data_IF_416831189369
#
_entry.id   IF_416831189369
#
_cell.length_a   1.000
_cell.length_b   1.000
_cell.length_c   1.000
_cell.angle_alpha   90.00
_cell.angle_beta   90.00
_cell.angle_gamma   90.00
#
_symmetry.space_group_name_H-M   'P 1'
#
loop_
_entity.id
_entity.type
_entity.pdbx_description
1 polymer ?
#
# COMPACT_ATOMS: atom_id res chain seq x y z
N UNK A 1 0.42 12.42 -12.29
CA UNK A 1 0.85 13.34 -13.52
C UNK A 1 1.72 12.61 -13.91
N UNK A 2 2.19 12.17 -15.40
CA UNK A 2 3.36 11.88 -15.89
C UNK A 2 4.41 13.10 -15.81
N UNK A 3 5.51 12.93 -15.12
CA UNK A 3 6.60 13.99 -15.36
C UNK A 3 6.65 14.00 -16.93
N UNK A 4 6.80 14.62 -17.80
CA UNK A 4 7.73 14.69 -19.16
C UNK A 4 9.11 15.25 -18.59
N UNK A 5 9.80 14.69 -18.85
CA UNK A 5 11.13 15.07 -18.74
C UNK A 5 11.94 15.07 -20.43
N UNK A 6 12.56 16.71 -20.19
CA UNK A 6 13.10 17.12 -21.74
C UNK A 6 14.56 16.95 -21.33
N UNK A 7 14.95 16.79 -22.27
CA UNK A 7 16.58 16.51 -23.01
C UNK A 7 17.19 17.77 -23.80
N UNK A 8 18.49 18.03 -23.55
CA UNK A 8 19.13 18.72 -24.64
C UNK A 8 19.17 17.36 -25.87
N UNK A 9 18.81 18.52 -27.35
CA UNK A 9 19.30 17.53 -28.45
C UNK A 9 20.63 16.76 -28.31
N UNK A 10 21.71 17.32 -27.78
CA UNK A 10 22.91 17.23 -27.67
C UNK A 10 23.43 15.68 -27.10
N UNK A 11 22.95 15.93 -25.84
CA UNK A 11 22.45 14.73 -24.61
C UNK A 11 21.89 13.12 -25.11
N UNK A 12 20.93 13.53 -26.25
CA UNK A 12 19.78 12.76 -26.99
C UNK A 12 20.83 11.85 -27.41
N UNK A 13 21.42 13.03 -28.29
CA UNK A 13 22.71 12.22 -29.86
C UNK A 13 23.27 11.31 -29.05
N UNK A 14 24.20 11.83 -28.16
CA UNK A 14 25.29 11.04 -27.13
C UNK A 14 24.68 9.50 -26.95
N UNK A 15 23.54 9.18 -25.72
CA UNK A 15 22.81 8.80 -26.42
C UNK A 15 23.11 7.39 -26.99
N UNK A 16 22.17 8.06 -28.08
CA UNK A 16 22.27 6.97 -29.34
C UNK A 16 23.89 6.46 -29.84
N UNK A 17 24.79 7.32 -29.96
CA UNK A 17 25.79 6.40 -29.94
C UNK A 17 26.38 5.25 -29.62
N UNK A 18 25.89 4.99 -27.87
CA UNK A 18 26.12 4.19 -27.10
C UNK A 18 24.82 2.60 -27.33
N UNK A 19 24.25 3.19 -28.25
CA UNK A 19 23.01 2.16 -28.94
C UNK A 19 23.60 1.01 -29.85
N UNK A 20 23.68 -0.33 -29.24
CA UNK A 20 24.39 -1.66 -30.06
C UNK A 20 23.01 -1.96 -30.79
N UNK A 21 22.60 -2.08 -32.38
CA UNK A 21 22.18 -3.47 -33.28
C UNK A 21 20.55 -2.67 -33.10
N UNK A 22 19.57 -3.86 -32.35
CA UNK A 22 18.02 -3.08 -31.99
C UNK A 22 17.81 -2.70 -30.67
N UNK A 23 18.70 -2.04 -30.10
CA UNK A 23 18.79 -1.38 -29.14
C UNK A 23 17.41 -0.05 -29.48
N UNK A 24 16.44 0.18 -28.01
CA UNK A 24 15.49 0.98 -27.92
C UNK A 24 16.33 2.04 -26.75
N UNK A 25 16.01 3.30 -27.50
CA UNK A 25 16.54 4.63 -26.58
C UNK A 25 16.53 4.24 -24.90
N UNK A 26 15.22 3.26 -24.71
CA UNK A 26 14.90 3.12 -23.10
C UNK A 26 16.34 1.60 -22.76
N UNK A 27 16.28 0.74 -23.61
CA UNK A 27 17.55 -0.25 -22.88
C UNK A 27 18.91 0.39 -23.03
N UNK A 28 19.71 1.49 -24.06
CA UNK A 28 20.37 2.21 -23.19
C UNK A 28 20.43 2.90 -22.27
N UNK A 29 19.13 3.67 -21.70
CA UNK A 29 18.71 4.43 -20.81
C UNK A 29 18.69 3.35 -19.23
N UNK A 30 18.36 2.78 -19.27
CA UNK A 30 18.45 1.11 -18.35
C UNK A 30 20.18 1.19 -18.02
N UNK A 31 20.70 0.17 -19.13
CA UNK A 31 21.90 0.33 -19.08
C UNK A 31 22.85 1.09 -18.28
N UNK A 32 22.55 2.46 -18.75
CA UNK A 32 23.23 3.68 -18.18
C UNK A 32 23.35 3.89 -16.58
N UNK A 33 21.42 3.44 -16.01
CA UNK A 33 21.01 3.91 -14.84
C UNK A 33 21.83 2.60 -14.28
N UNK A 34 21.78 1.15 -14.48
CA UNK A 34 22.36 0.06 -13.84
C UNK A 34 23.66 0.52 -13.63
N UNK A 35 24.75 0.91 -15.06
CA UNK A 35 26.32 0.81 -14.22
C UNK A 35 26.32 2.03 -13.58
N UNK A 36 25.38 3.39 -13.12
CA UNK A 36 25.84 4.03 -12.02
C UNK A 36 25.41 4.38 -10.85
N UNK A 37 23.87 3.16 -11.00
CA UNK A 37 23.38 2.81 -9.41
C UNK A 37 24.56 1.55 -8.84
N UNK A 38 24.95 0.76 -9.41
CA UNK A 38 26.49 -0.25 -9.19
C UNK A 38 27.75 0.09 -8.27
N UNK A 39 27.75 1.69 -9.48
CA UNK A 39 28.72 1.98 -9.19
C UNK A 39 28.93 3.08 -7.72
N UNK A 40 27.66 3.36 -7.35
CA UNK A 40 27.05 4.35 -6.34
C UNK A 40 27.04 3.20 -4.84
N UNK A 41 26.63 1.91 -5.50
CA UNK A 41 26.12 1.54 -4.40
C UNK A 41 24.55 1.69 -3.90
N UNK A 42 24.01 2.07 -5.52
CA UNK A 42 22.88 2.44 -5.03
C UNK A 42 21.78 1.80 -5.83
N UNK A 43 20.55 1.07 -5.27
CA UNK A 43 19.33 0.31 -6.06
C UNK A 43 18.01 0.80 -5.96
N UNK A 44 17.96 1.86 -7.27
CA UNK A 44 16.72 2.31 -7.22
C UNK A 44 15.55 1.92 -7.34
N UNK A 45 15.49 0.43 -8.03
CA UNK A 45 14.92 -0.24 -8.50
C UNK A 45 14.09 -0.75 -6.85
N UNK A 46 14.81 -0.94 -5.71
CA UNK A 46 13.97 -1.27 -4.39
C UNK A 46 12.72 -0.13 -4.18
N UNK A 47 13.02 1.19 -4.84
CA UNK A 47 12.36 2.13 -4.43
C UNK A 47 11.31 1.91 -5.80
N UNK A 48 11.31 1.56 -6.88
CA UNK A 48 10.42 0.89 -7.97
C UNK A 48 9.28 -0.42 -7.70
N UNK A 49 10.35 -0.64 -6.54
CA UNK A 49 9.36 -2.34 -6.41
C UNK A 49 8.53 -2.22 -5.33
N UNK A 50 8.77 -1.05 -4.87
CA UNK A 50 7.11 -0.55 -4.02
C UNK A 50 6.16 0.10 -4.67
N UNK A 51 6.33 0.46 -5.92
CA UNK A 51 5.40 1.46 -6.47
C UNK A 51 4.74 0.62 -7.62
N UNK A 52 4.76 -0.70 -7.51
CA UNK A 52 4.42 -1.25 -8.24
C UNK A 52 2.82 -2.21 -7.40
N UNK A 53 2.53 -2.24 -6.61
CA UNK A 53 1.67 -2.43 -5.49
C UNK A 53 1.28 -1.23 -4.54
N UNK A 54 0.53 -0.29 -5.30
CA UNK A 54 -0.55 0.80 -4.82
C UNK A 54 -1.51 -0.40 -4.70
N UNK A 55 -2.38 -0.33 -3.67
CA UNK A 55 -3.90 -1.26 -3.74
C UNK A 55 -4.91 -0.28 -4.09
N UNK A 56 -5.68 -0.90 -5.09
CA UNK A 56 -6.35 0.30 -5.69
C UNK A 56 -7.63 0.24 -4.98
N UNK A 57 -8.37 -0.26 -4.33
CA UNK A 57 -9.23 -0.51 -2.87
C UNK A 57 -8.77 -1.29 -1.76
N UNK A 58 -9.72 -1.17 -0.77
CA UNK A 58 -9.70 -1.69 0.26
C UNK A 58 -11.11 -2.41 1.18
N UNK A 59 -10.71 -3.70 0.97
CA UNK A 59 -11.49 -4.77 1.77
C UNK A 59 -11.82 -5.04 2.93
N UNK A 60 -13.21 -4.47 3.42
CA UNK A 60 -13.24 -4.05 4.88
C UNK A 60 -13.97 -5.66 5.37
N UNK A 61 -13.67 -6.56 6.10
CA UNK A 61 -14.51 -7.47 6.27
C UNK A 61 -14.90 -7.68 7.81
N UNK A 62 -16.28 -7.77 8.40
CA UNK A 62 -16.54 -7.74 9.76
C UNK A 62 -16.26 -8.76 9.97
N UNK A 63 -16.33 -9.60 11.18
CA UNK A 63 -17.08 -10.62 11.92
C UNK A 63 -17.89 -10.54 12.74
N UNK A 64 -18.99 -10.99 13.14
CA UNK A 64 -18.93 -12.51 12.61
C UNK A 64 -19.78 -12.58 11.06
N UNK A 65 -20.33 -11.44 10.59
CA UNK A 65 -20.79 -11.55 9.10
C UNK A 65 -20.99 -10.49 8.62
N UNK A 66 -21.51 -8.92 9.11
CA UNK A 66 -21.45 -7.98 8.39
C UNK A 66 -21.13 -6.64 9.52
N UNK A 67 -20.90 -5.43 9.14
CA UNK A 67 -21.16 -4.42 9.82
C UNK A 67 -21.94 -3.67 11.12
N UNK A 68 -23.86 -4.27 10.75
CA UNK A 68 -24.53 -4.08 11.92
C UNK A 68 -24.38 -5.14 12.93
N UNK A 69 -24.25 -6.60 12.59
CA UNK A 69 -23.88 -7.36 13.44
C UNK A 69 -22.90 -7.11 14.44
N UNK A 70 -21.44 -6.84 13.37
CA UNK A 70 -20.42 -6.70 14.39
C UNK A 70 -20.72 -5.12 15.44
N UNK A 71 -21.11 -4.45 14.76
CA UNK A 71 -21.68 -3.06 15.80
C UNK A 71 -22.42 -2.75 16.85
N UNK A 72 -23.59 -4.90 16.45
CA UNK A 72 -24.23 -4.87 17.79
C UNK A 72 -23.61 -5.44 19.12
N UNK A 73 -22.49 -6.41 18.47
CA UNK A 73 -21.46 -6.70 19.27
C UNK A 73 -20.70 -5.67 20.34
N UNK A 74 -19.89 -5.63 19.73
CA UNK A 74 -18.91 -4.14 19.67
C UNK A 74 -19.05 -3.05 20.67
N UNK A 75 -20.53 -3.13 20.60
CA UNK A 75 -21.73 -2.11 21.49
C UNK A 75 -21.62 -2.81 23.12
N UNK A 76 -21.27 -4.04 22.93
CA UNK A 76 -21.66 -4.57 24.64
C UNK A 76 -19.74 -5.15 25.01
N UNK A 77 -19.18 -5.23 24.13
CA UNK A 77 -17.88 -5.77 24.60
C UNK A 77 -16.98 -4.73 24.64
N UNK A 78 -17.22 -3.32 24.02
CA UNK A 78 -16.22 -2.14 23.88
C UNK A 78 -14.87 -2.53 23.56
N UNK A 79 -14.76 -3.88 22.65
CA UNK A 79 -13.28 -3.85 22.61
C UNK A 79 -13.19 -4.88 21.37
N UNK A 80 -12.48 -4.57 20.16
CA UNK A 80 -12.34 -5.26 18.91
C UNK A 80 -10.95 -5.56 18.22
N UNK A 81 -10.71 -5.71 17.55
CA UNK A 81 -9.08 -6.51 16.98
C UNK A 81 -9.58 -6.41 15.73
N UNK A 82 -8.26 -5.82 15.01
CA UNK A 82 -7.93 -5.49 13.33
C UNK A 82 -6.52 -6.05 13.30
N UNK A 83 -6.97 -7.05 11.71
CA UNK A 83 -6.21 -7.38 10.98
C UNK A 83 -5.99 -7.12 9.75
N UNK A 84 -4.66 -6.27 9.64
CA UNK A 84 -4.46 -5.63 8.32
C UNK A 84 -3.52 -6.22 7.72
N UNK A 85 -3.78 -6.78 6.16
CA UNK A 85 -3.10 -7.23 5.33
C UNK A 85 -2.35 -6.34 4.37
N UNK A 86 -1.27 -5.80 4.35
CA UNK A 86 -0.55 -5.61 3.25
C UNK A 86 -0.32 -6.49 1.79
N UNK A 87 0.10 -5.63 0.44
CA UNK A 87 0.61 -5.46 -0.38
C UNK A 87 1.91 -6.35 -0.72
N UNK A 88 3.03 -5.90 0.40
CA UNK A 88 3.98 -6.72 0.64
C UNK A 88 3.62 -8.14 1.48
N UNK A 89 2.78 -9.00 1.66
CA UNK A 89 2.66 -9.92 2.57
C UNK A 89 2.37 -9.64 3.71
N UNK A 90 3.26 -8.51 4.11
CA UNK A 90 2.78 -8.74 5.76
C UNK A 90 1.70 -8.24 6.51
N UNK A 91 1.46 -9.12 7.50
CA UNK A 91 0.33 -8.85 8.31
C UNK A 91 0.72 -7.84 9.72
N UNK A 92 -0.27 -7.16 10.19
CA UNK A 92 -0.40 -6.53 11.20
C UNK A 92 -1.80 -6.63 12.33
N UNK A 93 -1.38 -7.15 13.32
CA UNK A 93 -2.79 -7.02 14.18
C UNK A 93 -2.41 -5.52 14.94
N UNK A 94 -3.76 -5.21 15.61
CA UNK A 94 -3.92 -3.94 16.66
C UNK A 94 -5.35 -4.29 17.63
N UNK A 95 -5.11 -3.84 18.53
CA UNK A 95 -6.18 -3.93 19.19
C UNK A 95 -7.28 -2.86 19.40
N UNK A 96 -8.51 -2.44 19.29
CA UNK A 96 -9.36 -1.78 19.27
C UNK A 96 -10.38 -1.06 20.57
N UNK A 97 -9.35 -0.26 21.52
CA UNK A 97 -10.68 0.16 22.52
C UNK A 97 -11.28 1.33 21.92
N UNK A 98 -13.02 0.45 21.88
CA UNK A 98 -14.10 1.07 21.07
C UNK A 98 -15.51 1.28 22.25
N UNK A 99 -14.44 2.08 23.43
CA UNK A 99 -15.08 2.39 24.57
C UNK A 99 -15.96 4.19 24.52
N UNK A 100 -15.96 4.74 23.51
CA UNK A 100 -16.10 5.68 23.11
C UNK A 100 -17.69 5.43 22.33
N UNK A 101 -17.33 4.58 21.75
CA UNK A 101 -18.77 3.66 20.48
C UNK A 101 -19.82 3.91 21.12
N UNK A 102 -20.79 4.31 20.65
CA UNK A 102 -22.32 4.08 20.65
C UNK A 102 -23.40 3.98 19.65
N UNK A 103 -24.43 4.09 20.09
CA UNK A 103 -25.42 4.13 19.02
C UNK A 103 -25.40 4.19 17.69
N UNK A 104 -25.32 5.78 17.27
CA UNK A 104 -25.19 6.57 15.96
C UNK A 104 -23.72 6.84 15.90
N UNK A 105 -22.81 5.48 16.50
CA UNK A 105 -21.35 5.65 16.06
C UNK A 105 -21.16 5.04 14.25
N UNK A 106 -20.43 5.95 13.70
CA UNK A 106 -19.86 5.10 12.02
C UNK A 106 -19.10 4.62 12.52
N UNK A 107 -19.01 3.64 12.55
CA UNK A 107 -17.89 2.21 12.52
C UNK A 107 -17.21 2.52 11.13
N UNK A 108 -17.40 2.57 10.28
CA UNK A 108 -16.30 2.34 8.73
C UNK A 108 -15.99 4.06 9.32
N UNK A 109 -16.67 4.87 9.20
CA UNK A 109 -16.10 6.66 9.52
C UNK A 109 -14.77 6.34 10.43
N UNK A 110 -14.97 5.58 12.01
CA UNK A 110 -14.20 5.55 12.74
C UNK A 110 -13.10 4.80 12.26
N UNK A 111 -12.93 3.41 11.51
CA UNK A 111 -11.93 2.78 11.35
C UNK A 111 -11.18 3.82 10.19
N UNK A 112 -11.40 4.80 9.38
CA UNK A 112 -10.88 5.20 8.02
C UNK A 112 -10.52 6.24 8.39
N UNK A 113 -10.79 7.31 9.55
CA UNK A 113 -10.19 7.90 10.28
C UNK A 113 -8.95 8.20 11.33
N UNK A 114 -8.98 6.45 12.07
CA UNK A 114 -7.94 5.64 12.81
C UNK A 114 -7.34 4.70 12.10
N UNK A 115 -7.72 3.37 12.06
CA UNK A 115 -6.48 2.51 11.66
C UNK A 115 -6.07 2.40 10.67
N UNK A 116 -7.06 2.51 9.34
CA UNK A 116 -7.22 2.57 8.00
C UNK A 116 -7.07 4.13 7.65
N UNK A 117 -6.34 5.11 7.99
CA UNK A 117 -6.00 6.60 7.72
C UNK A 117 -5.01 6.34 6.84
N UNK A 118 -4.83 6.66 5.78
CA UNK A 118 -3.77 6.23 4.89
C UNK A 118 -3.14 4.80 3.98
N UNK A 119 -4.63 4.32 4.37
CA UNK A 119 -4.24 2.93 4.18
C UNK A 119 -3.64 2.70 2.47
N UNK A 120 -4.09 3.60 1.83
CA UNK A 120 -2.86 3.00 0.72
C UNK A 120 -2.23 3.82 0.43
N UNK A 121 -0.85 4.54 1.47
CA UNK A 121 0.33 4.49 1.37
C UNK A 121 1.27 3.53 2.09
N UNK A 122 -0.04 3.41 3.03
CA UNK A 122 0.51 1.96 3.73
C UNK A 122 0.85 0.61 2.78
N UNK A 123 -0.08 0.48 2.11
CA UNK A 123 0.66 -0.55 1.14
C UNK A 123 -0.92 -1.67 1.63
N UNK A 124 -2.18 -1.18 2.40
CA UNK A 124 -3.04 -1.65 2.87
C UNK A 124 -4.25 -2.07 1.83
N UNK A 125 -4.46 -3.70 1.51
CA UNK A 125 -5.18 -3.78 0.89
C UNK A 125 -6.89 -4.63 1.37
N UNK A 126 -6.95 -5.59 2.44
CA UNK A 126 -7.43 -5.64 3.15
C UNK A 126 -7.49 -5.47 4.47
N UNK A 127 -8.80 -5.25 5.23
CA UNK A 127 -9.05 -5.36 6.64
C UNK A 127 -10.03 -6.45 7.23
N UNK A 128 -9.53 -7.25 8.23
CA UNK A 128 -10.37 -7.79 9.02
C UNK A 128 -11.00 -7.30 10.23
N UNK A 129 -12.01 -7.52 10.74
CA UNK A 129 -12.03 -6.83 12.34
C UNK A 129 -12.90 -7.50 12.57
N UNK A 130 -12.73 -8.07 14.16
CA UNK A 130 -13.73 -8.95 14.76
C UNK A 130 -13.41 -8.13 16.66
N UNK A 131 -14.84 -8.67 17.26
CA UNK A 131 -14.76 -9.17 18.69
C UNK A 131 -13.95 -9.83 19.12
N UNK A 132 -14.03 -10.96 18.51
CA UNK A 132 -12.82 -12.41 19.08
C UNK A 132 -11.94 -12.14 18.57
N UNK A 133 -10.69 -12.30 18.75
CA UNK A 133 -9.28 -12.35 18.20
C UNK A 133 -9.31 -14.10 17.37
N UNK A 134 -9.86 -15.05 17.56
CA UNK A 134 -10.15 -16.35 17.08
C UNK A 134 -10.45 -16.24 15.92
N UNK A 135 -11.08 -15.25 15.49
CA UNK A 135 -11.75 -15.13 14.18
C UNK A 135 -10.56 -15.04 13.26
N UNK A 136 -9.34 -14.73 13.38
CA UNK A 136 -8.57 -14.16 12.07
C UNK A 136 -7.89 -16.15 12.08
N UNK A 137 -7.65 -16.78 12.78
CA UNK A 137 -7.00 -18.04 12.87
C UNK A 137 -7.59 -19.09 11.83
#
# INVERSE_FOLDING_TARGET
MNQVIKIPTQLYQRLGIHAEGFDTPANVIERILDYYEENKGIDSREKYKTEGKIPVSLKIIYYPSDEQDFKQTLLQTKKAYIMLHKMDGTKEFKEWNASNINRSSDINGNLRSGYLRGWKSKGIYKAEISTNQKDFN
#
